data_IF_348036388148
#
_entry.id   IF_348036388148
#
_cell.length_a   1.000
_cell.length_b   1.000
_cell.length_c   1.000
_cell.angle_alpha   90.00
_cell.angle_beta   90.00
_cell.angle_gamma   90.00
#
_symmetry.space_group_name_H-M   'P 1'
#
loop_
_entity.id
_entity.type
_entity.pdbx_description
1 polymer ?
#
# COMPACT_ATOMS: atom_id res chain seq x y z
N UNK A 1 -49.13 -23.54 -43.38
CA UNK A 1 -47.85 -23.70 -42.44
C UNK A 1 -46.97 -22.84 -42.53
N UNK A 2 -46.27 -21.79 -42.35
CA UNK A 2 -45.28 -20.81 -42.25
C UNK A 2 -45.53 -19.18 -41.49
N UNK A 3 -46.12 -19.25 -40.61
CA UNK A 3 -46.03 -17.90 -39.94
C UNK A 3 -45.28 -17.95 -38.49
N UNK A 4 -44.11 -18.43 -38.66
CA UNK A 4 -43.73 -18.59 -36.64
C UNK A 4 -43.12 -17.29 -36.48
N UNK A 5 -42.80 -16.96 -35.05
CA UNK A 5 -41.75 -16.57 -34.46
C UNK A 5 -41.08 -14.97 -35.10
N UNK A 6 -41.82 -13.85 -35.12
CA UNK A 6 -40.49 -12.90 -35.11
C UNK A 6 -40.74 -11.55 -33.99
N UNK A 7 -41.18 -12.03 -32.82
CA UNK A 7 -41.91 -11.01 -32.02
C UNK A 7 -41.06 -11.40 -30.74
N UNK A 8 -40.27 -12.14 -30.20
CA UNK A 8 -40.36 -12.43 -29.08
C UNK A 8 -38.50 -12.38 -28.89
N UNK A 9 -37.44 -11.91 -29.87
CA UNK A 9 -36.44 -11.52 -29.60
C UNK A 9 -36.01 -10.61 -29.31
N UNK A 10 -36.76 -9.25 -29.46
CA UNK A 10 -36.31 -8.10 -28.96
C UNK A 10 -35.98 -7.70 -27.89
N UNK A 11 -37.09 -8.07 -27.20
CA UNK A 11 -37.31 -7.32 -25.74
C UNK A 11 -36.22 -8.25 -24.43
N UNK A 12 -35.66 -9.48 -25.11
CA UNK A 12 -34.33 -10.11 -24.64
C UNK A 12 -32.91 -9.45 -24.68
N UNK A 13 -33.04 -8.55 -25.80
CA UNK A 13 -31.77 -8.08 -25.71
C UNK A 13 -31.60 -6.45 -25.27
N UNK A 14 -32.58 -6.30 -24.82
CA UNK A 14 -32.53 -4.99 -23.75
C UNK A 14 -32.45 -4.81 -22.47
N UNK A 15 -32.44 -6.18 -21.73
CA UNK A 15 -31.66 -6.81 -20.51
C UNK A 15 -30.37 -7.09 -20.65
N UNK A 16 -29.73 -7.02 -22.14
CA UNK A 16 -28.49 -7.73 -21.88
C UNK A 16 -27.35 -6.11 -22.18
N UNK A 17 -27.96 -4.95 -22.34
CA UNK A 17 -27.55 -3.70 -22.64
C UNK A 17 -27.40 -2.51 -21.75
N UNK A 18 -27.77 -2.84 -20.80
CA UNK A 18 -27.24 -2.18 -19.21
C UNK A 18 -26.27 -2.57 -18.88
N UNK A 19 -25.21 -3.77 -19.07
CA UNK A 19 -24.43 -4.50 -18.02
C UNK A 19 -22.72 -4.31 -18.74
N UNK A 20 -22.97 -3.24 -19.64
CA UNK A 20 -21.44 -2.26 -20.14
C UNK A 20 -21.19 -0.86 -19.90
N UNK A 21 -21.61 -0.55 -18.62
CA UNK A 21 -20.52 0.55 -18.46
C UNK A 21 -19.22 -0.21 -17.82
N UNK A 22 -17.99 0.16 -18.38
CA UNK A 22 -16.57 0.00 -18.05
C UNK A 22 -17.35 0.24 -16.34
N UNK A 23 -17.06 -0.69 -15.40
CA UNK A 23 -16.54 -0.94 -14.26
C UNK A 23 -14.82 -0.82 -14.33
N UNK A 24 -14.12 -0.67 -14.47
CA UNK A 24 -12.60 -0.62 -14.23
C UNK A 24 -12.70 -1.02 -13.40
N UNK A 25 -12.01 -2.28 -13.10
CA UNK A 25 -11.90 -2.86 -12.06
C UNK A 25 -11.11 -2.15 -10.71
N UNK A 26 -12.21 -2.25 -9.61
CA UNK A 26 -11.77 -1.28 -8.73
C UNK A 26 -11.45 -2.52 -7.10
N UNK A 27 -9.85 -2.70 -8.17
CA UNK A 27 -8.89 -3.18 -7.66
C UNK A 27 -8.27 -2.38 -6.43
N UNK A 28 -7.78 -2.97 -5.09
CA UNK A 28 -7.83 -2.05 -4.13
C UNK A 28 -8.62 -0.51 -4.32
N UNK A 29 -9.82 -0.29 -4.41
CA UNK A 29 -10.57 1.26 -4.19
C UNK A 29 -10.07 2.19 -3.77
N UNK A 30 -9.31 3.06 -4.61
CA UNK A 30 -8.32 4.75 -4.38
C UNK A 30 -8.33 4.70 -3.15
N UNK A 31 -7.87 4.26 -2.23
CA UNK A 31 -8.07 3.74 -0.56
C UNK A 31 -6.92 5.01 -0.30
N UNK A 32 -7.66 6.16 0.35
CA UNK A 32 -6.47 7.02 0.95
C UNK A 32 -6.24 6.39 2.54
N UNK A 33 -4.63 6.23 2.40
CA UNK A 33 -3.96 5.86 3.54
C UNK A 33 -4.55 6.58 4.29
N UNK A 34 -4.64 6.74 5.61
CA UNK A 34 -5.09 7.07 6.80
C UNK A 34 -6.34 7.17 7.27
N UNK A 35 -6.96 6.30 6.97
CA UNK A 35 -8.86 6.03 6.53
C UNK A 35 -8.87 5.19 7.75
N UNK A 36 -9.79 5.63 8.51
CA UNK A 36 -10.15 4.88 10.20
C UNK A 36 -11.12 3.30 10.07
N UNK A 37 -10.27 2.49 10.80
CA UNK A 37 -11.03 1.33 10.69
C UNK A 37 -12.87 1.68 10.60
N UNK A 38 -13.37 2.07 10.84
CA UNK A 38 -15.11 2.33 11.11
C UNK A 38 -15.61 3.02 9.50
N UNK A 39 -14.58 3.52 9.19
CA UNK A 39 -14.94 3.73 7.80
C UNK A 39 -14.38 2.89 6.40
N UNK A 40 -13.56 1.94 6.69
CA UNK A 40 -13.09 1.08 6.35
C UNK A 40 -14.17 0.04 6.45
N UNK A 41 -14.42 -0.16 7.59
CA UNK A 41 -15.83 -1.45 7.78
C UNK A 41 -16.79 -0.97 7.15
N UNK A 42 -17.25 0.46 6.81
CA UNK A 42 -18.59 0.78 6.64
C UNK A 42 -18.17 0.74 4.48
N UNK A 43 -16.99 0.92 4.23
CA UNK A 43 -16.81 0.70 2.27
C UNK A 43 -17.14 -0.82 2.52
N UNK A 44 -16.38 -2.16 3.26
CA UNK A 44 -16.69 -3.13 3.11
C UNK A 44 -17.97 -3.72 2.93
N UNK A 45 -18.89 -3.33 3.84
CA UNK A 45 -20.56 -3.28 3.92
C UNK A 45 -21.37 -3.28 3.11
N UNK A 46 -20.98 -2.38 2.81
CA UNK A 46 -21.62 -1.82 1.20
C UNK A 46 -21.48 -2.21 -0.01
N UNK A 47 -20.30 -3.12 -0.09
CA UNK A 47 -19.59 -4.37 -1.14
C UNK A 47 -20.56 -5.76 -0.44
N UNK A 48 -20.75 -6.11 0.17
CA UNK A 48 -21.48 -7.38 0.66
C UNK A 48 -20.79 -8.00 1.54
N UNK A 49 -19.32 -7.29 1.86
CA UNK A 49 -18.37 -7.85 2.68
C UNK A 49 -19.22 -7.27 4.03
N UNK A 50 -19.86 -8.04 5.16
CA UNK A 50 -20.27 -7.54 6.34
C UNK A 50 -19.85 -8.35 7.80
N UNK A 51 -19.15 -9.39 7.61
CA UNK A 51 -18.33 -10.33 8.04
C UNK A 51 -16.93 -9.95 8.06
N UNK A 52 -16.31 -9.76 9.65
CA UNK A 52 -14.65 -9.55 9.25
C UNK A 52 -14.74 -9.95 10.95
N UNK A 53 -13.05 -10.38 11.01
CA UNK A 53 -12.72 -10.85 12.24
C UNK A 53 -12.01 -9.79 12.75
N UNK A 54 -11.83 -9.39 13.85
CA UNK A 54 -10.78 -8.06 14.50
C UNK A 54 -9.76 -8.65 15.25
N UNK A 55 -8.17 -8.61 15.07
CA UNK A 55 -7.71 -9.44 15.37
C UNK A 55 -6.38 -7.58 16.20
N UNK A 56 -6.19 -7.79 17.94
CA UNK A 56 -5.33 -7.41 18.42
C UNK A 56 -3.88 -7.66 18.22
N UNK A 57 -2.84 -6.97 17.47
CA UNK A 57 -1.44 -7.25 17.40
C UNK A 57 -0.83 -7.16 18.50
N UNK A 58 -0.64 -5.67 18.69
CA UNK A 58 -0.47 -5.03 20.14
C UNK A 58 -1.22 -3.67 20.48
N UNK A 59 0.12 -2.71 21.26
CA UNK A 59 -1.29 -1.93 21.90
C UNK A 59 -1.56 -0.94 21.21
N UNK A 60 -0.60 -0.88 20.16
CA UNK A 60 -0.75 0.43 18.89
C UNK A 60 -0.97 -0.66 16.85
N UNK A 61 -1.07 -1.43 17.11
CA UNK A 61 -1.98 -2.10 15.77
C UNK A 61 -2.87 -2.90 16.06
N UNK A 62 -3.72 -2.75 14.94
CA UNK A 62 -4.55 -3.87 14.93
C UNK A 62 -4.97 -4.02 13.70
N UNK A 63 -5.58 -5.70 13.32
CA UNK A 63 -6.37 -6.01 12.23
C UNK A 63 -7.64 -6.19 11.82
N UNK A 64 -8.65 -5.80 10.81
CA UNK A 64 -9.42 -6.44 10.60
C UNK A 64 -9.37 -7.83 9.25
N UNK A 65 -9.74 -8.81 9.65
CA UNK A 65 -10.23 -9.77 8.56
C UNK A 65 -11.27 -9.90 7.98
N UNK A 66 -11.21 -10.01 6.71
CA UNK A 66 -12.44 -10.32 5.67
C UNK A 66 -12.25 -11.80 4.91
N UNK A 67 -12.90 -12.74 4.72
CA UNK A 67 -12.75 -13.93 3.61
C UNK A 67 -13.36 -13.73 3.09
N UNK A 68 -13.08 -14.29 1.87
CA UNK A 68 -13.50 -14.94 0.34
C UNK A 68 -14.05 -13.39 -0.54
N UNK A 69 -13.50 -12.53 -0.44
CA UNK A 69 -13.42 -11.07 -1.04
C UNK A 69 -13.14 -11.55 -2.30
N UNK A 70 -13.57 -10.76 -3.40
CA UNK A 70 -13.21 -10.87 -4.74
C UNK A 70 -12.22 -9.97 -5.05
N UNK A 71 -11.31 -10.41 -5.90
CA UNK A 71 -9.62 -8.93 -6.34
C UNK A 71 -9.50 -9.72 -7.30
N UNK A 72 -9.28 -8.84 -8.18
CA UNK A 72 -8.98 -9.46 -9.49
C UNK A 72 -9.62 -10.69 -10.05
N UNK A 73 -11.02 -10.33 -9.74
CA UNK A 73 -12.19 -11.43 -10.52
C UNK A 73 -11.67 -13.25 -9.33
N UNK A 74 -10.94 -12.98 -8.38
CA UNK A 74 -10.48 -14.37 -8.01
C UNK A 74 -10.96 -14.31 -6.23
N UNK A 75 -11.17 -14.96 -5.49
CA UNK A 75 -11.34 -14.92 -4.30
C UNK A 75 -10.06 -14.91 -3.36
N UNK A 76 -9.73 -14.11 -2.54
CA UNK A 76 -8.77 -13.79 -1.68
C UNK A 76 -9.42 -13.62 -0.08
N UNK A 77 -8.44 -13.72 0.95
CA UNK A 77 -8.81 -13.54 2.11
C UNK A 77 -8.32 -11.96 2.23
N UNK A 78 -8.54 -11.20 3.04
CA UNK A 78 -8.34 -9.74 2.98
C UNK A 78 -7.75 -9.52 4.29
N UNK A 79 -6.95 -8.86 4.52
CA UNK A 79 -6.28 -8.31 5.90
C UNK A 79 -6.40 -6.42 5.97
N UNK A 80 -6.78 -5.72 6.99
CA UNK A 80 -6.05 -4.69 6.45
C UNK A 80 -5.99 -4.10 8.00
N UNK A 81 -4.42 -3.74 7.86
CA UNK A 81 -3.82 -3.66 9.65
C UNK A 81 -3.52 -2.02 9.49
N UNK A 82 -4.14 -1.90 10.88
CA UNK A 82 -4.10 -0.39 11.11
C UNK A 82 -3.12 0.23 12.53
N UNK A 83 -2.75 1.28 12.25
CA UNK A 83 -1.44 1.89 13.25
C UNK A 83 -2.15 2.80 14.14
N UNK A 84 -1.46 3.23 15.09
CA UNK A 84 -2.18 4.40 15.69
C UNK A 84 -0.75 5.16 16.24
N UNK A 85 0.34 4.21 16.22
CA UNK A 85 1.67 5.10 16.48
C UNK A 85 2.58 5.19 15.16
N UNK A 86 2.62 6.26 14.51
CA UNK A 86 3.79 6.24 13.11
C UNK A 86 5.47 5.95 14.06
N UNK A 87 5.96 5.17 13.85
CA UNK A 87 7.22 4.81 14.18
C UNK A 87 8.20 5.35 13.11
N UNK A 88 9.26 5.66 13.33
CA UNK A 88 10.22 5.74 12.62
C UNK A 88 11.54 4.93 12.17
N UNK A 89 10.74 4.12 11.35
CA UNK A 89 11.14 2.93 10.54
C UNK A 89 10.86 3.58 9.24
N UNK A 90 10.85 4.61 9.29
CA UNK A 90 11.52 5.74 8.21
C UNK A 90 13.18 5.94 7.96
N UNK A 91 13.75 5.56 8.90
CA UNK A 91 15.04 5.00 8.88
C UNK A 91 15.60 4.42 7.72
N UNK A 92 14.76 3.55 7.04
CA UNK A 92 14.87 2.31 5.79
C UNK A 92 14.16 3.00 4.88
N UNK A 93 13.46 4.10 4.41
CA UNK A 93 13.27 5.02 3.14
C UNK A 93 14.24 5.90 3.55
N UNK A 94 14.22 6.66 4.29
CA UNK A 94 15.33 7.95 4.03
C UNK A 94 17.07 7.24 3.77
N UNK A 95 17.16 6.02 4.42
CA UNK A 95 18.43 5.03 4.37
C UNK A 95 18.40 4.78 2.45
N UNK A 96 17.35 4.26 2.29
CA UNK A 96 17.17 3.94 0.52
C UNK A 96 17.07 5.11 -0.45
N UNK A 97 16.40 6.37 -0.36
CA UNK A 97 16.77 7.55 -0.46
C UNK A 97 18.19 8.54 -0.18
N UNK A 98 18.91 8.21 1.07
CA UNK A 98 20.38 8.08 0.82
C UNK A 98 21.21 7.38 0.13
N UNK A 99 20.58 6.02 -0.38
CA UNK A 99 21.28 5.23 -1.14
C UNK A 99 21.58 5.41 -2.73
N UNK A 100 20.10 6.42 -3.41
CA UNK A 100 20.21 6.39 -4.19
C UNK A 100 21.26 7.79 -4.46
N UNK A 101 21.09 8.52 -3.49
CA UNK A 101 22.21 9.29 -3.29
C UNK A 101 23.78 9.58 -3.32
N UNK A 102 23.51 8.12 -2.68
CA UNK A 102 25.55 8.05 -3.01
C UNK A 102 25.37 6.96 -4.52
N UNK A 103 24.53 6.78 -4.61
CA UNK A 103 24.72 5.97 -6.42
C UNK A 103 24.72 7.16 -7.36
N UNK A 104 24.32 8.31 -6.92
CA UNK A 104 24.03 9.34 -7.90
C UNK A 104 25.37 9.82 -8.03
N UNK A 105 26.40 10.05 -6.57
CA UNK A 105 27.62 10.62 -6.65
C UNK A 105 28.78 10.15 -7.24
N UNK A 106 28.61 8.53 -7.35
CA UNK A 106 29.32 7.63 -8.21
C UNK A 106 29.43 7.70 -9.82
N UNK A 107 28.48 8.11 -9.93
CA UNK A 107 28.08 8.34 -11.90
C UNK A 107 29.22 9.44 -12.21
N UNK A 108 30.02 9.26 -12.95
CA UNK A 108 31.16 10.28 -13.74
C UNK A 108 30.68 11.00 -14.53
N UNK A 109 28.99 11.35 -14.91
CA UNK A 109 28.54 12.91 -16.09
C UNK A 109 27.63 13.61 -14.50
N UNK A 110 27.96 13.42 -13.19
CA UNK A 110 27.32 14.14 -12.36
C UNK A 110 28.49 15.47 -12.02
N UNK A 111 27.85 16.28 -12.24
CA UNK A 111 28.35 17.74 -12.45
C UNK A 111 28.97 17.44 -10.67
N UNK A 112 29.73 18.75 -10.61
CA UNK A 112 30.43 18.93 -8.89
C UNK A 112 29.25 19.97 -7.91
N UNK A 113 28.46 20.52 -8.68
CA UNK A 113 27.43 21.70 -8.28
C UNK A 113 26.31 20.54 -8.18
N UNK A 114 26.02 19.23 -8.49
CA UNK A 114 24.85 18.53 -7.98
C UNK A 114 25.43 17.65 -6.99
N UNK A 115 26.33 17.51 -7.20
CA UNK A 115 27.50 16.83 -5.86
C UNK A 115 27.94 17.19 -5.01
N UNK A 116 27.54 18.98 -4.74
CA UNK A 116 27.39 19.52 -3.69
C UNK A 116 26.60 19.56 -2.98
N UNK A 117 25.12 19.76 -4.07
CA UNK A 117 23.88 19.84 -3.71
C UNK A 117 23.47 18.61 -3.00
N UNK A 118 23.75 17.70 -3.58
CA UNK A 118 23.36 15.82 -2.84
C UNK A 118 24.27 15.57 -1.73
N UNK A 119 25.22 16.34 -1.36
CA UNK A 119 25.87 16.60 0.04
C UNK A 119 25.31 17.20 1.37
N UNK A 120 24.69 18.06 0.50
CA UNK A 120 23.79 19.21 1.80
C UNK A 120 22.57 18.37 2.03
N UNK A 121 21.81 17.65 0.51
CA UNK A 121 20.99 17.03 0.74
C UNK A 121 20.60 15.55 2.18
N UNK A 122 21.99 15.44 2.16
CA UNK A 122 22.92 13.82 2.76
C UNK A 122 22.61 14.70 4.86
N UNK A 123 23.27 15.54 4.43
CA UNK A 123 23.83 16.20 6.24
C UNK A 123 22.54 17.10 6.40
N UNK A 124 21.58 17.53 5.76
CA UNK A 124 20.16 18.04 5.73
C UNK A 124 19.20 16.82 6.25
N UNK A 125 19.45 15.70 5.87
CA UNK A 125 18.49 14.21 6.30
C UNK A 125 19.31 13.60 7.73
N UNK A 126 20.60 13.46 7.66
CA UNK A 126 21.26 13.45 8.56
C UNK A 126 20.92 14.05 9.91
N UNK A 127 20.82 15.17 10.05
CA UNK A 127 20.57 16.41 11.18
C UNK A 127 18.81 16.32 11.71
N UNK A 128 18.15 16.07 10.44
CA UNK A 128 16.64 15.58 10.67
C UNK A 128 16.34 14.63 11.12
N UNK A 129 17.41 13.31 10.97
CA UNK A 129 17.50 11.78 11.16
C UNK A 129 17.52 12.11 12.98
N UNK A 130 18.88 12.69 13.28
CA UNK A 130 19.19 12.58 14.59
C UNK A 130 18.28 13.65 15.74
N UNK A 131 17.69 14.36 15.37
CA UNK A 131 16.89 14.88 16.07
C UNK A 131 15.20 14.74 15.92
N UNK A 132 14.81 13.50 15.29
CA UNK A 132 13.50 13.16 14.79
C UNK A 132 13.36 12.66 16.65
N UNK A 133 11.81 12.57 16.72
CA UNK A 133 11.18 11.82 17.69
C UNK A 133 11.30 9.95 17.25
N UNK A 134 11.69 9.09 17.82
CA UNK A 134 11.59 7.79 17.74
C UNK A 134 10.43 7.60 17.16
N UNK A 135 8.75 7.97 17.24
CA UNK A 135 7.49 7.05 17.54
C UNK A 135 6.62 8.54 17.46
N UNK A 136 5.37 8.68 16.62
CA UNK A 136 4.57 10.10 16.39
C UNK A 136 3.16 9.13 16.83
N UNK A 137 2.53 9.56 17.95
CA UNK A 137 1.16 9.00 17.74
C UNK A 137 0.32 9.94 16.63
N UNK A 138 -0.39 9.07 16.14
CA UNK A 138 -1.56 9.60 15.56
C UNK A 138 -2.92 9.56 15.68
N UNK A 139 -3.76 10.35 15.42
CA UNK A 139 -4.97 10.77 15.60
C UNK A 139 -6.36 9.85 16.14
N UNK A 140 -5.54 8.73 15.27
CA UNK A 140 -6.65 7.39 15.57
C UNK A 140 -5.61 6.15 15.08
N UNK A 141 -6.45 4.78 15.24
CA UNK A 141 -6.11 3.73 14.29
C UNK A 141 -6.30 4.08 12.36
N UNK A 142 -5.31 4.15 12.06
CA UNK A 142 -5.01 4.73 10.63
C UNK A 142 -4.50 3.37 9.77
N UNK A 143 -5.62 3.30 8.72
CA UNK A 143 -4.90 2.12 7.48
C UNK A 143 -3.43 2.29 7.12
N UNK A 144 -2.83 1.44 7.15
CA UNK A 144 -1.53 1.39 6.52
C UNK A 144 -0.95 0.44 5.94
N UNK A 145 -1.76 -0.83 6.01
CA UNK A 145 -1.82 -2.23 5.22
C UNK A 145 -2.50 -2.84 4.84
N UNK A 146 -2.75 -3.26 3.48
CA UNK A 146 -3.96 -4.20 3.15
C UNK A 146 -3.18 -5.15 2.09
N UNK A 147 -3.82 -6.74 2.34
CA UNK A 147 -3.22 -7.42 2.13
C UNK A 147 -3.99 -8.65 1.79
N UNK A 148 -3.55 -9.11 0.82
CA UNK A 148 -4.70 -10.01 -0.63
C UNK A 148 -4.43 -11.52 -0.48
N UNK A 149 -4.58 -12.83 0.39
CA UNK A 149 -4.28 -13.78 0.01
C UNK A 149 -5.00 -14.59 -0.57
N UNK A 150 -4.58 -15.29 -1.69
CA UNK A 150 -5.42 -15.65 -2.82
C UNK A 150 -5.36 -17.54 -1.99
N UNK A 151 -6.43 -18.15 -2.73
CA UNK A 151 -6.24 -19.45 -2.55
C UNK A 151 -5.36 -19.90 -2.95
N UNK A 152 -4.87 -21.40 -3.25
CA UNK A 152 -3.83 -21.79 -3.93
C UNK A 152 -4.46 -21.52 -5.57
N UNK A 153 -3.52 -20.68 -6.39
CA UNK A 153 -3.42 -20.44 -7.74
C UNK A 153 -2.86 -21.32 -8.46
N UNK A 154 -3.56 -21.76 -9.48
CA UNK A 154 -2.66 -22.14 -10.80
C UNK A 154 -1.84 -21.24 -11.13
N UNK A 155 -0.53 -21.52 -11.94
CA UNK A 155 0.48 -20.87 -12.69
C UNK A 155 -0.29 -19.47 -13.59
N UNK A 156 -1.16 -20.10 -14.51
CA UNK A 156 -1.91 -19.34 -15.16
C UNK A 156 -2.64 -17.96 -14.49
N UNK A 157 -2.97 -18.50 -13.39
CA UNK A 157 -4.36 -17.55 -12.16
C UNK A 157 -2.77 -16.41 -11.95
N UNK A 158 -1.30 -16.90 -11.31
CA UNK A 158 -0.88 -16.24 -11.31
C UNK A 158 -0.23 -15.38 -12.37
N UNK A 159 -0.09 -15.80 -13.45
CA UNK A 159 0.36 -15.02 -14.50
C UNK A 159 -0.65 -13.72 -14.75
N UNK A 160 -1.88 -14.54 -14.86
CA UNK A 160 -3.04 -13.23 -15.22
C UNK A 160 -3.00 -12.04 -13.78
N UNK A 161 -2.76 -12.24 -12.69
CA UNK A 161 -2.58 -11.35 -11.28
C UNK A 161 -1.06 -10.66 -11.97
N UNK A 162 -0.07 -11.12 -12.10
CA UNK A 162 1.37 -10.82 -12.51
C UNK A 162 0.80 -9.60 -13.88
N UNK A 163 0.22 -9.87 -14.53
CA UNK A 163 -0.39 -8.97 -15.72
C UNK A 163 -0.95 -7.99 -15.28
N UNK A 164 -1.99 -7.91 -14.54
CA UNK A 164 -2.61 -7.18 -14.26
C UNK A 164 -2.04 -6.39 -13.13
N UNK A 165 -1.08 -6.51 -12.33
CA UNK A 165 -0.44 -5.41 -11.58
C UNK A 165 0.77 -4.90 -12.61
N UNK A 166 1.54 -5.45 -13.48
CA UNK A 166 2.17 -4.64 -14.19
C UNK A 166 1.58 -3.76 -15.59
N UNK A 167 0.40 -4.09 -15.75
CA UNK A 167 -0.38 -3.12 -16.91
C UNK A 167 -0.48 -2.58 -16.27
N UNK A 168 -0.40 -2.38 -14.50
CA UNK A 168 -1.16 -0.84 -13.81
C UNK A 168 -0.21 -0.41 -13.13
N UNK A 169 1.14 -0.87 -12.54
CA UNK A 169 2.38 -0.11 -11.99
C UNK A 169 3.09 -0.15 -12.75
N UNK A 170 3.79 -0.63 -14.08
CA UNK A 170 4.43 -0.80 -14.88
C UNK A 170 5.45 -2.20 -14.47
N UNK A 171 7.07 -2.19 -15.21
CA UNK A 171 7.51 -3.06 -14.71
C UNK A 171 8.06 -3.61 -13.25
N UNK A 172 7.84 -4.73 -13.05
CA UNK A 172 8.42 -4.99 -11.65
C UNK A 172 9.98 -4.93 -11.28
N UNK A 173 10.76 -4.28 -10.06
CA UNK A 173 11.47 -5.20 -9.82
C UNK A 173 11.54 -6.59 -8.85
N UNK A 174 12.51 -7.50 -10.00
CA UNK A 174 12.48 -8.63 -8.87
C UNK A 174 13.02 -9.22 -7.74
N UNK A 175 12.84 -9.33 -6.75
CA UNK A 175 13.90 -10.32 -5.86
C UNK A 175 13.52 -11.30 -5.82
N UNK A 176 14.51 -12.01 -5.40
CA UNK A 176 14.59 -13.96 -5.30
C UNK A 176 15.08 -13.81 -3.37
N UNK A 177 14.28 -14.25 -2.98
CA UNK A 177 14.95 -15.02 -1.28
C UNK A 177 14.34 -16.19 -1.49
N UNK A 178 15.00 -17.57 -1.11
CA UNK A 178 14.88 -18.43 -0.13
C UNK A 178 14.32 -19.50 -1.47
N UNK A 179 14.65 -19.12 -2.42
CA UNK A 179 14.15 -20.04 -4.02
C UNK A 179 12.98 -19.48 -4.26
N UNK A 180 12.23 -18.32 -3.48
CA UNK A 180 10.93 -17.57 -3.75
C UNK A 180 10.95 -16.24 -5.05
N UNK A 181 10.61 -16.10 -6.05
CA UNK A 181 10.49 -14.88 -6.61
C UNK A 181 9.04 -14.14 -5.94
N UNK A 182 9.65 -12.60 -5.51
CA UNK A 182 8.65 -11.62 -5.43
C UNK A 182 8.73 -10.05 -6.30
N UNK A 183 7.79 -9.96 -6.90
CA UNK A 183 7.65 -8.70 -7.48
C UNK A 183 7.50 -7.40 -6.91
N UNK A 184 8.11 -6.61 -6.69
CA UNK A 184 7.68 -4.93 -6.08
C UNK A 184 7.55 -4.35 -7.39
N UNK A 185 6.52 -3.03 -6.88
CA UNK A 185 6.40 -2.25 -6.89
C UNK A 185 6.46 -0.86 -6.17
N UNK A 186 6.50 0.44 -6.96
CA UNK A 186 6.53 1.37 -6.20
C UNK A 186 5.89 2.67 -6.75
N UNK A 187 5.05 3.75 -6.01
CA UNK A 187 4.58 4.34 -6.68
C UNK A 187 4.84 5.43 -5.45
N UNK A 188 4.37 7.00 -6.16
CA UNK A 188 4.48 7.98 -5.00
C UNK A 188 3.93 7.74 -3.19
N UNK A 189 3.16 6.74 -3.23
CA UNK A 189 2.19 6.53 -2.12
C UNK A 189 2.12 5.25 -1.48
N UNK A 190 2.73 4.22 -2.04
CA UNK A 190 2.93 2.73 -1.61
C UNK A 190 3.77 2.07 -1.96
N UNK A 191 4.68 1.26 -0.88
CA UNK A 191 5.29 -0.12 -2.03
C UNK A 191 4.36 -1.45 -2.19
N UNK A 192 4.75 -1.70 -2.95
CA UNK A 192 3.37 -3.00 -3.90
C UNK A 192 4.51 -4.19 -4.05
N UNK A 193 3.69 -5.20 -3.43
CA UNK A 193 4.77 -6.37 -3.05
C UNK A 193 3.04 -7.83 -3.93
N UNK A 194 4.00 -8.37 -5.14
CA UNK A 194 3.47 -10.01 -5.21
C UNK A 194 4.18 -10.87 -4.87
N UNK A 195 3.77 -12.27 -4.00
CA UNK A 195 4.55 -13.02 -4.25
C UNK A 195 3.58 -14.28 -5.03
N UNK A 196 4.10 -14.98 -5.93
CA UNK A 196 3.04 -15.93 -6.46
C UNK A 196 3.33 -17.37 -6.26
N UNK A 197 4.31 -17.47 -4.47
CA UNK A 197 4.46 -18.61 -4.21
C UNK A 197 3.01 -19.39 -3.55
N UNK A 198 3.47 -20.44 -2.67
CA UNK A 198 2.30 -21.72 -2.06
C UNK A 198 0.95 -20.82 -1.54
N UNK A 199 1.24 -19.76 -1.04
CA UNK A 199 0.31 -18.75 -0.63
C UNK A 199 0.35 -17.47 -1.64
N UNK A 200 -0.16 -17.24 -2.78
CA UNK A 200 -0.24 -16.25 -3.36
C UNK A 200 -0.85 -15.32 -2.74
N UNK A 201 0.48 -14.20 -2.54
CA UNK A 201 -0.11 -12.26 -2.11
C UNK A 201 -0.06 -11.39 -2.84
N UNK A 202 -1.08 -10.41 -2.71
CA UNK A 202 -0.51 -8.91 -2.95
C UNK A 202 -0.73 -8.44 -1.95
N UNK A 203 0.60 -7.25 -1.34
CA UNK A 203 0.99 -6.69 0.05
C UNK A 203 0.84 -5.45 -0.62
N UNK A 204 0.00 -4.11 0.12
CA UNK A 204 0.06 -2.41 -0.15
C UNK A 204 0.33 -2.12 0.87
N UNK A 205 1.30 -1.53 1.18
CA UNK A 205 1.78 -0.71 2.58
C UNK A 205 1.86 1.16 2.20
N UNK A 206 1.39 1.95 3.03
CA UNK A 206 1.64 3.01 2.85
C UNK A 206 2.93 3.67 3.06
N UNK A 207 3.33 4.54 2.24
CA UNK A 207 5.17 4.85 2.75
C UNK A 207 4.67 5.74 4.01
N UNK A 208 5.92 5.77 4.74
CA UNK A 208 6.05 6.61 5.97
C UNK A 208 5.50 8.27 5.71
N UNK A 209 5.77 8.94 4.16
CA UNK A 209 5.60 9.95 4.11
C UNK A 209 4.15 10.36 3.68
N UNK A 210 3.65 8.99 3.69
CA UNK A 210 2.16 9.37 3.32
C UNK A 210 1.35 9.11 4.81
N UNK A 211 1.80 8.35 5.99
CA UNK A 211 1.43 8.33 7.13
C UNK A 211 1.71 10.00 7.81
N UNK A 212 2.86 10.20 7.98
CA UNK A 212 3.53 11.31 8.22
C UNK A 212 2.39 12.52 8.45
N UNK A 213 1.66 13.18 7.39
CA UNK A 213 0.68 13.63 7.05
C UNK A 213 -0.29 13.62 8.03
N UNK A 214 -0.43 12.79 8.65
CA UNK A 214 -1.93 12.44 9.71
C UNK A 214 -1.33 12.41 11.15
N UNK A 215 0.44 12.65 11.43
CA UNK A 215 1.11 12.96 12.40
C UNK A 215 1.50 14.41 12.55
N UNK A 216 1.33 15.00 13.96
CA UNK A 216 1.46 16.49 14.19
C UNK A 216 3.50 16.34 14.59
N UNK A 217 3.58 16.09 13.70
CA UNK A 217 5.72 15.96 13.96
C UNK A 217 6.29 17.39 14.27
N UNK A 218 5.44 18.22 13.55
CA UNK A 218 6.33 19.48 14.44
C UNK A 218 5.97 19.52 15.60
N UNK A 219 5.02 19.35 16.37
CA UNK A 219 4.90 19.62 18.12
C UNK A 219 5.29 18.07 17.99
N UNK A 220 5.59 17.02 17.89
CA UNK A 220 6.28 15.60 18.94
C UNK A 220 7.61 16.36 18.67
N UNK A 221 8.61 16.64 17.85
CA UNK A 221 10.28 16.77 17.55
C UNK A 221 10.36 18.19 17.97
N UNK A 222 9.59 19.55 18.50
CA UNK A 222 9.49 20.30 19.73
C UNK A 222 9.38 20.20 20.77
N UNK A 223 8.87 18.77 20.97
CA UNK A 223 8.33 18.39 22.31
C UNK A 223 9.55 17.49 22.71
N UNK A 224 10.55 16.66 21.90
CA UNK A 224 11.52 15.84 22.47
C UNK A 224 12.50 16.59 22.64
N UNK A 225 12.97 17.80 21.94
CA UNK A 225 13.97 19.06 22.12
C UNK A 225 14.09 19.76 23.21
N UNK A 226 12.63 19.93 23.69
CA UNK A 226 12.75 20.57 24.98
C UNK A 226 12.56 19.59 26.13
N UNK A 227 12.61 18.27 26.01
CA UNK A 227 12.97 17.30 26.80
C UNK A 227 14.97 17.08 27.34
N UNK A 228 15.59 17.33 26.30
CA UNK A 228 16.49 17.60 26.40
C UNK A 228 17.78 18.75 27.29
N UNK A 229 16.55 19.65 27.43
CA UNK A 229 17.15 21.20 28.23
C UNK A 229 16.78 20.99 29.76
N UNK A 230 16.78 20.07 30.39
CA UNK A 230 16.22 19.45 31.91
C UNK A 230 17.15 18.42 32.52
N UNK A 231 18.39 18.07 31.90
CA UNK A 231 19.88 17.91 32.77
C UNK A 231 21.01 18.29 32.77
N UNK A 232 21.10 19.86 33.06
CA UNK A 232 22.11 20.17 33.99
C UNK A 232 21.47 21.17 35.04
N UNK A 233 21.69 20.67 36.11
CA UNK A 233 21.66 21.23 37.37
C UNK A 233 21.95 20.08 38.55
#
# INVERSE_FOLDING_TARGET
>A
MKKFMLGLCITILMLASLGCSNESTKDFRDVSWGTKLDKVISIEKKNGNAGFEEEIHNEHEKSIEYSNLIVLGKKADAEYVFIDLLDNDSFMDRSEQSKEWFEELKKPETTQARKDEIRKLMDQNMEEMENQADEYPLDDFLLHEASYRFEMLNAKESDEILAELTSKYGDPKSETYANSITFLWENDRSKIEYSPERYSRIKYTAKYSVMEQFADVDKYNKKANSKESKNEL
#
